data_IF_013491431641
#
_entry.id   IF_013491431641
#
_cell.length_a   1.000
_cell.length_b   1.000
_cell.length_c   1.000
_cell.angle_alpha   90.00
_cell.angle_beta   90.00
_cell.angle_gamma   90.00
#
_symmetry.space_group_name_H-M   'P 1'
#
loop_
_entity.id
_entity.type
_entity.pdbx_description
1 polymer ?
#
# COMPACT_ATOMS: atom_id res chain seq x y z
N UNK A 1 50.75 10.59 35.58
CA UNK A 1 51.30 11.36 34.28
C UNK A 1 51.36 10.08 33.32
N UNK A 2 50.45 10.30 32.42
CA UNK A 2 48.79 10.80 31.84
C UNK A 2 48.30 9.59 31.03
N UNK A 3 46.60 10.25 31.60
CA UNK A 3 45.69 9.28 30.90
C UNK A 3 45.89 9.97 29.73
N UNK A 4 45.20 8.65 28.61
CA UNK A 4 44.78 9.42 27.68
C UNK A 4 43.65 8.02 26.93
N UNK A 5 42.26 8.83 26.94
CA UNK A 5 40.84 7.63 26.64
C UNK A 5 40.87 7.70 25.29
N UNK A 6 40.86 7.49 24.60
CA UNK A 6 39.99 7.15 23.24
C UNK A 6 39.15 6.28 22.97
N UNK A 7 37.99 6.74 23.58
CA UNK A 7 36.65 6.40 23.19
C UNK A 7 36.08 6.86 21.56
N UNK A 8 37.28 5.78 20.26
CA UNK A 8 36.48 6.18 18.65
C UNK A 8 34.67 5.86 19.01
N UNK A 9 33.91 7.04 18.80
CA UNK A 9 32.51 7.37 18.79
C UNK A 9 32.00 7.17 17.38
N UNK A 10 31.93 6.03 16.93
CA UNK A 10 31.62 5.67 15.50
C UNK A 10 29.57 6.03 15.28
N UNK A 11 29.91 7.41 15.10
CA UNK A 11 28.97 7.87 14.92
C UNK A 11 28.38 7.78 13.76
N UNK A 12 27.85 6.25 12.74
CA UNK A 12 27.25 5.71 11.65
C UNK A 12 26.31 6.90 10.81
N UNK A 13 26.59 7.96 10.43
CA UNK A 13 25.85 8.69 9.35
C UNK A 13 24.38 8.16 9.21
N UNK A 14 23.39 7.87 9.84
CA UNK A 14 22.04 7.18 9.56
C UNK A 14 21.69 8.07 8.55
N UNK A 15 21.86 8.14 7.23
CA UNK A 15 21.15 8.84 5.90
C UNK A 15 19.55 8.34 6.28
N UNK A 16 19.08 9.59 6.14
CA UNK A 16 17.66 9.51 5.85
C UNK A 16 17.18 8.29 4.77
N UNK A 17 16.68 7.55 4.53
CA UNK A 17 16.21 7.01 3.34
C UNK A 17 15.18 7.99 2.61
N UNK A 18 15.80 8.54 1.79
CA UNK A 18 14.57 9.51 1.17
C UNK A 18 13.81 8.88 0.30
N UNK A 19 12.40 8.39 1.12
CA UNK A 19 11.49 7.74 0.45
C UNK A 19 11.43 7.86 -1.51
N UNK A 20 11.76 7.34 -2.03
CA UNK A 20 11.51 7.57 -3.84
C UNK A 20 10.13 7.93 -4.08
N UNK A 21 9.81 9.47 -4.13
CA UNK A 21 8.09 9.78 -4.18
C UNK A 21 8.71 9.47 -5.83
N UNK A 22 7.51 8.58 -6.47
CA UNK A 22 7.42 8.32 -7.88
C UNK A 22 6.75 9.71 -8.37
N UNK A 23 6.96 10.12 -9.39
CA UNK A 23 6.18 11.36 -9.70
C UNK A 23 5.25 11.16 -10.66
N UNK A 24 5.15 9.63 -10.85
CA UNK A 24 3.39 9.31 -11.43
C UNK A 24 2.60 8.36 -10.31
N UNK A 25 2.78 8.57 -9.53
CA UNK A 25 1.65 8.57 -8.13
C UNK A 25 1.20 9.76 -7.98
N UNK A 26 -0.03 9.67 -7.97
CA UNK A 26 -1.18 11.00 -7.82
C UNK A 26 -1.45 11.02 -5.82
N UNK A 27 -2.19 9.97 -5.64
CA UNK A 27 -1.93 9.77 -4.05
C UNK A 27 -2.16 8.26 -3.92
N UNK A 28 -1.87 8.17 -2.46
CA UNK A 28 -1.79 6.40 -1.67
C UNK A 28 -2.25 6.91 -0.66
N UNK A 29 -3.22 5.32 -0.21
CA UNK A 29 -3.99 5.33 0.54
C UNK A 29 -3.55 3.73 1.48
N UNK A 30 -3.52 3.90 2.49
CA UNK A 30 -3.55 2.64 3.43
C UNK A 30 -4.35 2.33 3.82
N UNK A 31 -4.92 1.20 3.99
CA UNK A 31 -6.02 0.83 4.38
C UNK A 31 -6.18 -0.43 5.73
N UNK A 32 -6.60 -0.64 6.31
CA UNK A 32 -6.72 -1.92 7.51
C UNK A 32 -8.22 -2.03 7.45
N UNK A 33 -8.15 -3.54 7.52
CA UNK A 33 -9.70 -4.14 7.02
C UNK A 33 -10.36 -5.19 8.38
N UNK A 34 -11.59 -4.94 9.04
CA UNK A 34 -12.00 -5.24 10.28
C UNK A 34 -11.50 -7.05 10.45
N UNK A 35 -12.09 -7.31 11.57
CA UNK A 35 -12.21 -8.92 11.93
C UNK A 35 -12.91 -9.10 10.74
N UNK A 36 -12.25 -10.77 10.31
CA UNK A 36 -12.78 -11.13 9.35
C UNK A 36 -12.10 -10.70 8.16
N UNK A 37 -11.64 -10.43 7.70
CA UNK A 37 -11.11 -9.34 6.44
C UNK A 37 -11.66 -8.80 5.45
N UNK A 38 -11.26 -7.79 4.51
CA UNK A 38 -12.11 -7.28 3.62
C UNK A 38 -12.31 -8.21 2.19
N UNK A 39 -13.38 -7.50 1.54
CA UNK A 39 -13.48 -8.54 0.48
C UNK A 39 -13.28 -7.08 -0.87
N UNK A 40 -12.42 -7.56 -1.64
CA UNK A 40 -12.01 -6.65 -3.21
C UNK A 40 -13.53 -7.15 -3.99
N UNK A 41 -14.13 -6.20 -4.68
CA UNK A 41 -15.35 -6.61 -5.60
C UNK A 41 -14.67 -5.72 -6.64
N UNK A 42 -14.52 -6.24 -7.76
CA UNK A 42 -14.31 -5.27 -8.87
C UNK A 42 -15.57 -5.43 -10.04
N UNK A 43 -15.95 -3.98 -10.63
CA UNK A 43 -17.15 -3.83 -11.25
C UNK A 43 -16.63 -3.35 -12.44
N UNK A 44 -16.30 -4.69 -13.87
CA UNK A 44 -15.91 -3.56 -14.80
C UNK A 44 -16.77 -2.43 -15.73
N UNK A 45 -16.22 -2.40 -16.67
CA UNK A 45 -16.92 -1.69 -17.92
C UNK A 45 -18.42 -1.69 -18.07
N UNK A 46 -18.49 -3.33 -18.41
CA UNK A 46 -20.18 -3.36 -18.80
C UNK A 46 -21.03 -3.84 -17.61
N UNK A 47 -20.43 -3.67 -16.10
CA UNK A 47 -21.07 -3.17 -15.36
C UNK A 47 -21.07 -5.12 -14.30
N UNK A 48 -20.50 -5.74 -14.83
CA UNK A 48 -19.94 -7.17 -14.49
C UNK A 48 -19.30 -6.68 -12.96
N UNK A 49 -19.73 -7.70 -11.80
CA UNK A 49 -19.14 -7.37 -10.59
C UNK A 49 -18.65 -9.57 -10.72
N UNK A 50 -17.22 -8.78 -10.02
CA UNK A 50 -16.12 -9.95 -9.76
C UNK A 50 -15.49 -9.77 -8.58
N UNK A 51 -15.54 -10.84 -7.72
CA UNK A 51 -14.48 -10.95 -6.49
C UNK A 51 -13.33 -11.49 -6.68
N UNK A 52 -12.50 -10.35 -6.63
CA UNK A 52 -10.74 -10.84 -7.09
C UNK A 52 -10.30 -11.15 -5.51
N UNK A 53 -10.49 -10.51 -4.67
CA UNK A 53 -9.80 -11.33 -2.88
C UNK A 53 -10.89 -11.39 -2.03
N UNK A 54 -10.83 -12.17 -1.17
CA UNK A 54 -11.43 -12.16 0.19
C UNK A 54 -10.69 -12.58 1.40
N UNK A 55 -10.56 -11.70 2.90
CA UNK A 55 -9.83 -12.18 3.95
C UNK A 55 -8.44 -11.22 3.81
N UNK A 56 -8.81 -10.01 2.57
CA UNK A 56 -7.83 -9.13 3.04
C UNK A 56 -7.66 -8.59 4.20
N UNK A 57 -6.48 -8.46 5.10
CA UNK A 57 -6.01 -7.74 6.78
C UNK A 57 -5.46 -6.14 6.24
N UNK A 58 -4.75 -5.53 4.99
CA UNK A 58 -4.56 -4.90 4.84
C UNK A 58 -4.79 -4.49 3.28
N UNK A 59 -4.60 -3.23 2.56
CA UNK A 59 -4.22 -2.95 1.59
C UNK A 59 -3.64 -1.61 1.28
N UNK A 60 -2.41 -1.61 0.24
CA UNK A 60 -2.33 0.02 -0.14
C UNK A 60 -2.86 0.22 -1.58
N UNK A 61 -3.48 0.89 -1.47
CA UNK A 61 -4.53 1.79 -2.68
C UNK A 61 -3.84 2.61 -3.51
N UNK A 62 -2.71 2.39 -4.45
CA UNK A 62 -2.14 3.32 -5.30
C UNK A 62 -2.90 4.10 -6.63
N UNK A 63 -2.92 5.08 -6.58
CA UNK A 63 -3.70 5.59 -7.80
C UNK A 63 -2.52 6.69 -8.75
N UNK A 64 -2.50 6.51 -10.29
CA UNK A 64 -1.21 6.69 -10.26
C UNK A 64 -2.44 8.08 -11.33
N UNK A 65 -1.50 9.33 -11.86
CA UNK A 65 -1.82 10.21 -12.85
C UNK A 65 -2.24 9.53 -14.09
N UNK A 66 -2.24 8.57 -14.51
CA UNK A 66 -2.63 7.97 -15.34
C UNK A 66 -3.98 7.55 -14.94
N UNK A 67 -4.78 7.66 -14.45
CA UNK A 67 -5.70 6.87 -13.61
C UNK A 67 -6.13 5.54 -13.37
N UNK A 68 -4.86 4.65 -13.46
CA UNK A 68 -4.48 3.65 -13.05
C UNK A 68 -4.77 3.51 -11.68
N UNK A 69 -5.13 2.53 -11.35
CA UNK A 69 -5.35 1.96 -9.53
C UNK A 69 -4.83 0.65 -9.66
N UNK A 70 -3.54 0.75 -8.31
CA UNK A 70 -3.11 -0.54 -7.78
C UNK A 70 -3.83 -1.04 -6.71
N UNK A 71 -4.00 -2.30 -6.12
CA UNK A 71 -4.28 -2.61 -5.14
C UNK A 71 -3.36 -3.29 -4.79
N UNK A 72 -2.51 -2.79 -3.41
CA UNK A 72 -1.27 -4.12 -3.34
C UNK A 72 -1.91 -4.31 -1.58
N UNK A 73 -2.70 -6.14 -2.05
CA UNK A 73 -3.11 -6.36 -0.81
C UNK A 73 -2.37 -7.48 -0.39
N UNK A 74 -2.48 -7.47 1.19
CA UNK A 74 -2.18 -8.39 1.95
C UNK A 74 -3.31 -9.31 2.24
N UNK A 75 -3.42 -10.62 2.37
CA UNK A 75 -3.81 -11.55 2.64
C UNK A 75 -3.21 -12.91 3.39
N UNK A 76 -4.06 -13.24 4.47
CA UNK A 76 -2.83 -13.74 5.31
C UNK A 76 -1.11 -13.24 5.42
N UNK A 77 -0.70 -14.25 5.05
CA UNK A 77 1.44 -14.08 4.70
C UNK A 77 1.30 -13.56 3.63
N UNK A 78 0.43 -13.81 2.26
CA UNK A 78 1.07 -13.43 0.69
C UNK A 78 0.29 -11.89 0.39
N UNK A 79 1.20 -11.59 -0.56
CA UNK A 79 1.41 -10.14 -1.15
C UNK A 79 0.10 -10.40 -2.50
N UNK A 80 -0.79 -9.99 -2.94
CA UNK A 80 -1.96 -10.01 -4.04
C UNK A 80 -2.05 -8.54 -4.53
N UNK A 81 -1.38 -8.34 -5.97
CA UNK A 81 -2.11 -7.32 -6.75
C UNK A 81 -2.52 -7.01 -7.32
N UNK A 82 -3.37 -6.39 -7.59
CA UNK A 82 -4.91 -6.28 -8.22
C UNK A 82 -4.36 -4.82 -8.85
N UNK A 83 -4.17 -4.99 -10.91
CA UNK A 83 -4.02 -3.19 -10.68
C UNK A 83 -5.17 -3.00 -12.00
N UNK A 84 -6.04 -2.13 -12.08
CA UNK A 84 -6.96 -1.89 -12.99
C UNK A 84 -6.95 -0.31 -13.85
N UNK A 85 -6.74 -1.00 -14.88
CA UNK A 85 -6.02 0.54 -15.55
C UNK A 85 -7.91 1.35 -16.11
N UNK A 86 -7.12 2.64 -16.28
CA UNK A 86 -7.76 3.76 -16.39
C UNK A 86 -9.03 3.10 -17.51
N UNK A 87 -10.71 3.42 -16.94
CA UNK A 87 -11.52 3.06 -17.68
C UNK A 87 -11.70 1.51 -18.20
N UNK A 88 -11.21 0.58 -17.23
CA UNK A 88 -11.18 -0.95 -17.62
C UNK A 88 -12.18 -1.78 -16.64
N UNK A 89 -12.12 -0.71 -15.46
CA UNK A 89 -12.66 -1.63 -13.81
C UNK A 89 -12.54 -0.74 -13.42
N UNK A 90 -13.47 -0.86 -11.64
CA UNK A 90 -13.42 0.45 -10.56
C UNK A 90 -13.92 -1.15 -9.40
N UNK A 91 -12.37 -1.02 -8.75
CA UNK A 91 -12.88 -1.79 -7.42
C UNK A 91 -13.16 -1.34 -6.28
N UNK A 92 -14.06 -1.71 -5.02
CA UNK A 92 -13.89 -1.26 -4.23
C UNK A 92 -13.64 -2.58 -2.53
N UNK A 93 -13.19 -2.10 -1.76
CA UNK A 93 -12.92 -3.19 -0.39
C UNK A 93 -13.88 -2.88 0.18
N UNK A 94 -14.86 -3.80 0.58
CA UNK A 94 -15.77 -3.94 1.93
C UNK A 94 -15.12 -4.29 3.08
N UNK A 95 -15.67 -3.84 3.97
CA UNK A 95 -15.32 -4.44 5.39
C UNK A 95 -14.16 -3.71 5.91
N UNK A 96 -13.88 -2.71 5.57
CA UNK A 96 -12.72 -1.78 6.14
C UNK A 96 -13.18 -1.49 7.24
N UNK A 97 -11.84 -1.21 8.55
CA UNK A 97 -11.95 -0.79 9.66
C UNK A 97 -11.02 0.78 9.41
N UNK A 98 -10.10 1.05 8.96
CA UNK A 98 -9.63 2.45 8.94
C UNK A 98 -8.79 2.49 7.38
N UNK A 99 -9.11 4.20 7.40
CA UNK A 99 -8.35 4.60 5.78
C UNK A 99 -7.17 5.22 6.30
N UNK A 100 -5.96 5.96 6.08
CA UNK A 100 -5.27 6.62 6.30
C UNK A 100 -4.57 7.18 4.53
N UNK A 101 -4.65 7.85 4.47
CA UNK A 101 -4.12 8.91 3.21
C UNK A 101 -2.53 9.58 3.68
N UNK A 102 -1.54 9.08 2.74
CA UNK A 102 -0.50 9.49 2.58
C UNK A 102 0.04 10.11 1.75
#
# INVERSE_FOLDING_TARGET
MQKISLIALLIGSTFPAMAANNPNIEFMTHITCKMGGCTMVCTSAEGKKDVKAKGINSADVVTYKSGTVQHNLVVGFQKVVVTSPAGTESCTLNNIDKIENQ
#
